data_IF_627546053165
#
_entry.id   IF_627546053165
#
_cell.length_a   1.000
_cell.length_b   1.000
_cell.length_c   1.000
_cell.angle_alpha   90.00
_cell.angle_beta   90.00
_cell.angle_gamma   90.00
#
_symmetry.space_group_name_H-M   'P 1'
#
loop_
_entity.id
_entity.type
_entity.pdbx_description
1 polymer ?
#
# COMPACT_ATOMS: atom_id res chain seq x y z
N UNK A 1 -1.25 6.32 7.70
CA UNK A 1 -1.77 6.37 6.25
C UNK A 1 -0.69 6.67 5.63
N UNK A 2 -0.37 6.28 4.22
CA UNK A 2 0.43 6.75 2.84
C UNK A 2 0.45 7.96 2.93
N UNK A 3 -0.44 8.40 3.10
CA UNK A 3 -0.82 10.11 3.06
C UNK A 3 -0.07 11.23 4.45
N UNK A 4 0.34 10.00 5.59
CA UNK A 4 1.61 10.81 6.22
C UNK A 4 2.94 11.37 5.96
N UNK A 5 3.54 10.53 5.34
CA UNK A 5 4.88 10.41 4.58
C UNK A 5 5.67 11.27 3.63
N UNK A 6 4.19 12.22 4.02
CA UNK A 6 5.05 13.83 3.53
C UNK A 6 6.33 14.16 3.54
N UNK A 7 7.06 13.84 4.67
CA UNK A 7 8.45 14.23 4.51
C UNK A 7 9.04 12.63 5.16
N UNK A 8 8.57 11.84 4.49
CA UNK A 8 9.43 10.50 5.04
C UNK A 8 10.42 10.78 3.56
N UNK A 9 11.65 10.79 3.93
CA UNK A 9 13.06 10.35 3.26
C UNK A 9 13.25 9.30 2.90
N UNK A 10 14.02 8.41 2.07
CA UNK A 10 14.09 7.22 1.60
C UNK A 10 14.78 6.73 3.01
N UNK A 11 15.30 7.05 4.26
CA UNK A 11 16.05 6.90 5.20
C UNK A 11 15.13 6.06 6.26
N UNK A 12 13.98 7.17 6.25
CA UNK A 12 13.25 6.67 7.15
C UNK A 12 12.27 5.39 6.42
N UNK A 13 12.07 5.23 5.04
CA UNK A 13 11.60 4.07 4.86
C UNK A 13 12.33 2.49 4.96
N UNK A 14 13.66 3.08 5.01
CA UNK A 14 14.80 1.91 5.25
C UNK A 14 14.94 1.57 6.48
N UNK A 15 14.25 2.48 7.43
CA UNK A 15 14.78 2.15 8.53
C UNK A 15 13.57 1.19 9.40
N UNK A 16 12.32 2.12 8.96
CA UNK A 16 11.14 1.29 9.31
C UNK A 16 11.16 -0.12 8.84
N UNK A 17 11.40 -0.45 7.41
CA UNK A 17 11.83 -1.80 6.92
C UNK A 17 12.69 -2.96 7.57
N UNK A 18 13.89 -1.97 7.81
CA UNK A 18 14.89 -2.82 9.02
C UNK A 18 14.04 -3.39 10.41
N UNK A 19 13.79 -2.36 10.80
CA UNK A 19 12.84 -2.68 12.13
C UNK A 19 11.76 -3.66 11.54
N UNK A 20 10.88 -3.89 10.71
CA UNK A 20 10.14 -4.97 10.86
C UNK A 20 10.87 -6.23 10.35
N UNK A 21 11.91 -5.72 9.72
CA UNK A 21 12.77 -7.39 9.64
C UNK A 21 13.23 -8.02 10.72
N UNK A 22 13.22 -7.24 11.17
CA UNK A 22 14.11 -7.31 12.76
C UNK A 22 12.76 -8.17 14.23
N UNK A 23 11.80 -7.55 13.32
CA UNK A 23 10.15 -7.88 13.91
C UNK A 23 9.71 -8.94 13.41
N UNK A 24 10.38 -9.42 12.65
CA UNK A 24 9.82 -11.10 12.14
C UNK A 24 8.82 -10.20 11.62
N UNK A 25 8.18 -9.44 10.36
CA UNK A 25 7.35 -8.86 10.08
C UNK A 25 7.13 -9.03 8.46
N UNK A 26 6.58 -9.88 7.97
CA UNK A 26 6.58 -10.05 6.45
C UNK A 26 6.19 -9.26 5.26
N UNK A 27 5.45 -7.86 5.70
CA UNK A 27 5.05 -6.99 4.91
C UNK A 27 4.50 -5.73 5.49
N UNK A 28 4.24 -4.64 4.84
CA UNK A 28 3.37 -3.55 5.39
C UNK A 28 2.20 -3.68 4.34
N UNK A 29 1.22 -3.40 5.35
CA UNK A 29 -0.11 -2.74 4.89
C UNK A 29 0.02 -1.34 4.23
N UNK A 30 -0.21 -0.69 2.68
CA UNK A 30 -0.16 0.52 2.70
C UNK A 30 -1.50 1.04 2.74
N UNK A 31 -2.05 1.64 3.85
CA UNK A 31 -3.16 2.55 4.31
C UNK A 31 -3.11 3.93 2.86
N UNK A 32 -4.34 3.63 2.39
CA UNK A 32 -4.50 4.55 1.00
C UNK A 32 -5.91 5.26 1.08
N UNK A 33 -5.67 6.56 0.95
CA UNK A 33 -7.04 7.22 1.03
C UNK A 33 -7.18 8.04 -0.44
N UNK A 34 -8.44 7.49 -0.94
CA UNK A 34 -8.78 8.38 -1.97
C UNK A 34 -8.71 9.49 -2.26
N UNK A 35 -7.94 9.78 -3.75
CA UNK A 35 -7.75 11.59 -4.12
C UNK A 35 -6.45 11.35 -2.97
N UNK A 36 -6.01 11.17 -2.30
CA UNK A 36 -4.52 11.99 -1.40
C UNK A 36 -3.61 12.28 -2.06
N UNK A 37 -3.30 13.96 -2.62
CA UNK A 37 -2.30 13.90 -3.87
C UNK A 37 -0.96 13.34 -3.30
N UNK A 38 -0.39 12.99 -1.90
CA UNK A 38 1.17 12.17 -1.68
C UNK A 38 0.85 10.81 -1.85
N UNK A 39 -0.26 10.27 -2.18
CA UNK A 39 -0.59 8.85 -2.55
C UNK A 39 0.83 8.22 -3.84
N UNK A 40 0.50 9.14 -4.91
CA UNK A 40 1.74 8.57 -5.99
C UNK A 40 2.82 8.78 -5.66
N UNK A 41 3.74 9.60 -4.71
CA UNK A 41 5.17 9.82 -4.60
C UNK A 41 5.75 8.81 -3.67
N UNK A 42 4.78 8.73 -2.35
CA UNK A 42 5.25 7.98 -1.26
C UNK A 42 4.77 6.12 -1.70
N UNK A 43 3.78 5.48 -2.40
CA UNK A 43 3.67 4.45 -3.22
C UNK A 43 4.80 4.14 -3.89
N UNK A 44 5.62 5.11 -4.59
CA UNK A 44 6.57 5.25 -5.37
C UNK A 44 7.82 4.76 -4.29
N UNK A 45 8.45 5.61 -3.84
CA UNK A 45 9.08 5.56 -2.42
C UNK A 45 9.27 4.50 -2.02
N UNK A 46 7.80 3.73 -1.22
CA UNK A 46 7.61 2.73 -0.65
C UNK A 46 8.38 1.47 -1.23
N UNK A 47 7.98 1.67 -2.48
CA UNK A 47 8.08 0.09 -3.59
C UNK A 47 9.41 0.10 -4.11
N UNK A 48 9.95 1.19 -4.18
CA UNK A 48 11.34 1.27 -4.52
C UNK A 48 12.40 0.68 -3.20
N UNK A 49 11.75 1.25 -2.13
CA UNK A 49 12.70 1.39 -0.76
C UNK A 49 13.24 -0.21 -0.54
N UNK A 50 11.29 -0.76 -0.75
CA UNK A 50 11.49 -2.36 -0.48
C UNK A 50 11.76 -3.15 -1.30
N UNK A 51 11.51 -2.88 -2.44
CA UNK A 51 12.63 -3.94 -3.48
C UNK A 51 14.26 -3.84 -3.16
N UNK A 52 14.44 -2.84 -2.95
CA UNK A 52 15.81 -2.62 -2.71
C UNK A 52 16.14 -3.47 -1.35
N UNK A 53 15.31 -3.56 -0.45
CA UNK A 53 15.66 -4.34 1.02
C UNK A 53 14.78 -5.47 1.06
N UNK A 54 14.21 -6.19 -0.07
CA UNK A 54 13.68 -7.47 -0.76
C UNK A 54 12.10 -7.48 0.32
N UNK A 55 11.73 -6.83 0.86
CA UNK A 55 10.36 -6.58 1.55
C UNK A 55 9.36 -6.59 1.03
N UNK A 56 8.26 -6.90 1.31
CA UNK A 56 7.17 -7.34 0.67
C UNK A 56 6.09 -6.25 1.15
N UNK A 57 5.10 -5.30 0.45
CA UNK A 57 3.89 -4.49 0.55
C UNK A 57 2.94 -4.69 -0.16
N UNK A 58 1.99 -4.13 0.27
CA UNK A 58 0.36 -4.13 -0.39
C UNK A 58 -0.73 -3.57 -0.16
N UNK A 59 -1.48 -2.94 -1.25
CA UNK A 59 -2.45 -2.11 -0.52
C UNK A 59 -3.02 -2.38 0.41
N UNK A 60 -3.82 -1.57 0.75
CA UNK A 60 -4.97 -1.66 2.07
C UNK A 60 -5.57 -0.42 1.56
N UNK A 61 -6.74 -0.31 0.75
CA UNK A 61 -7.58 0.39 0.25
C UNK A 61 -8.60 0.31 1.60
N UNK A 62 -9.04 2.13 1.99
CA UNK A 62 -9.30 1.99 3.26
C UNK A 62 -10.38 3.46 2.64
N UNK A 63 -11.84 2.98 3.23
CA UNK A 63 -12.53 4.27 3.35
C UNK A 63 -11.87 5.26 4.41
N UNK A 64 -12.14 6.45 3.78
CA UNK A 64 -11.36 8.11 3.86
C UNK A 64 -12.59 8.81 5.05
N UNK A 65 -12.07 8.90 6.51
CA UNK A 65 -13.29 9.13 7.24
C UNK A 65 -13.65 10.73 6.54
N UNK A 66 -12.69 11.36 5.74
CA UNK A 66 -13.02 12.54 5.18
C UNK A 66 -14.08 13.00 4.24
N UNK A 67 -14.86 11.70 4.05
CA UNK A 67 -15.61 11.67 2.89
C UNK A 67 -15.84 11.83 1.53
N UNK A 68 -14.00 11.00 1.08
CA UNK A 68 -14.14 11.20 -0.66
C UNK A 68 -14.45 10.20 -0.58
N UNK A 69 -15.67 9.29 -0.48
CA UNK A 69 -16.04 7.94 -0.55
C UNK A 69 -14.98 6.81 -0.76
N UNK A 70 -15.58 5.32 -1.30
CA UNK A 70 -15.05 4.26 -1.83
C UNK A 70 -13.96 4.62 -2.88
N UNK A 71 -13.34 3.55 -3.20
CA UNK A 71 -12.60 3.30 -4.32
C UNK A 71 -13.12 2.64 -5.55
N UNK A 72 -12.98 3.35 -6.44
CA UNK A 72 -13.83 2.76 -7.26
C UNK A 72 -12.95 1.39 -7.72
N UNK A 73 -13.43 0.61 -8.55
CA UNK A 73 -13.14 -1.12 -8.94
C UNK A 73 -11.89 -0.60 -10.32
N UNK A 74 -12.22 0.09 -10.95
CA UNK A 74 -11.13 0.97 -11.67
C UNK A 74 -10.06 1.45 -10.83
N UNK A 75 -10.37 1.90 -10.15
CA UNK A 75 -8.95 2.84 -9.20
C UNK A 75 -8.39 2.00 -8.84
N UNK A 76 -8.88 0.43 -8.05
CA UNK A 76 -8.40 -0.34 -7.18
C UNK A 76 -7.77 -1.50 -8.70
N UNK A 77 -7.71 -1.71 -9.74
CA UNK A 77 -7.50 -2.28 -10.85
C UNK A 77 -6.33 -1.33 -11.12
N UNK A 78 -6.24 -0.10 -11.40
CA UNK A 78 -5.20 0.69 -11.99
C UNK A 78 -3.82 0.62 -11.05
N UNK A 79 -4.20 0.56 -9.63
CA UNK A 79 -2.90 0.67 -8.52
C UNK A 79 -2.47 -0.52 -8.44
N UNK A 80 -3.34 -2.06 -8.21
CA UNK A 80 -2.84 -3.19 -8.64
C UNK A 80 -1.71 -3.20 -9.37
N UNK A 81 -2.60 -3.00 -11.04
CA UNK A 81 -1.23 -3.16 -12.44
C UNK A 81 -0.22 -2.50 -12.08
N UNK A 82 -0.52 -1.31 -12.05
CA UNK A 82 0.67 -0.31 -11.80
C UNK A 82 2.21 -1.22 -10.78
N UNK A 83 1.92 -1.86 -10.05
CA UNK A 83 2.86 -2.31 -8.89
C UNK A 83 3.25 -3.51 -8.87
N UNK A 84 1.94 -4.66 -9.62
CA UNK A 84 1.88 -6.19 -9.58
C UNK A 84 3.37 -6.85 -10.17
N UNK A 85 3.68 -5.89 -11.05
CA UNK A 85 5.30 -6.45 -11.16
C UNK A 85 6.08 -6.50 -10.68
N UNK A 86 6.36 -5.74 -9.57
CA UNK A 86 6.93 -5.25 -8.96
C UNK A 86 7.60 -6.65 -7.98
N UNK A 87 9.14 -6.68 -7.27
CA UNK A 87 9.19 -7.90 -6.88
C UNK A 87 9.07 -7.83 -5.35
N UNK A 88 8.58 -6.41 -5.01
CA UNK A 88 7.99 -6.01 -3.49
C UNK A 88 6.55 -6.28 -3.26
N UNK A 89 5.76 -6.50 -4.55
CA UNK A 89 4.60 -6.61 -4.32
C UNK A 89 4.32 -8.14 -3.78
N UNK A 90 3.68 -8.04 -2.20
CA UNK A 90 3.07 -9.40 -1.75
C UNK A 90 2.00 -10.47 -2.41
N UNK A 91 2.39 -11.55 -2.49
CA UNK A 91 1.70 -12.28 -3.42
C UNK A 91 1.14 -13.09 -2.49
N UNK A 92 -0.34 -13.90 -2.62
CA UNK A 92 -0.76 -14.92 -1.76
C UNK A 92 -1.46 -15.56 -2.83
N UNK A 93 -0.41 -16.74 -3.02
CA UNK A 93 -1.55 -18.33 -4.15
C UNK A 93 -0.84 -17.57 -5.32
N UNK A 94 0.41 -17.18 -5.50
CA UNK A 94 1.00 -16.20 -6.72
C UNK A 94 -0.13 -14.95 -6.99
N UNK A 95 -1.12 -14.55 -6.57
CA UNK A 95 -1.99 -13.28 -7.03
C UNK A 95 -1.66 -12.14 -6.40
N UNK A 96 -1.70 -11.25 -7.00
CA UNK A 96 -1.49 -9.97 -5.35
C UNK A 96 -2.55 -9.95 -5.07
N UNK A 97 -2.23 -9.77 -3.79
CA UNK A 97 -2.86 -9.61 -2.29
C UNK A 97 -3.21 -8.17 -2.03
N UNK A 98 -4.32 -7.70 -2.13
CA UNK A 98 -5.07 -6.85 -1.52
C UNK A 98 -5.86 -6.87 -0.25
N UNK A 99 -5.88 -5.68 0.21
CA UNK A 99 -6.75 -5.57 1.55
C UNK A 99 -7.59 -4.60 1.22
N UNK A 100 -9.24 -4.30 1.50
CA UNK A 100 -10.14 -3.68 1.77
C UNK A 100 -10.94 -3.42 2.72
N UNK A 101 -11.35 -2.19 2.95
CA UNK A 101 -11.92 -1.57 4.36
C UNK A 101 -13.07 -0.48 4.00
N UNK A 102 -13.88 -1.20 3.34
CA UNK A 102 -14.85 0.14 2.36
C UNK A 102 -16.18 -0.21 3.43
N UNK A 103 -16.57 -0.33 4.17
CA UNK A 103 -17.85 -1.03 4.83
C UNK A 103 -18.23 -1.98 4.19
N UNK A 104 -19.56 -2.36 5.23
CA UNK A 104 -20.34 -3.65 4.25
C UNK A 104 -20.90 -3.69 3.04
N UNK A 105 -21.48 -2.27 2.54
CA UNK A 105 -22.04 -2.42 1.61
C UNK A 105 -21.36 -2.37 0.40
N UNK A 106 -19.83 -2.52 0.81
CA UNK A 106 -19.36 -2.96 -0.54
C UNK A 106 -18.49 -4.25 -0.50
N UNK A 107 -19.07 -4.78 0.48
CA UNK A 107 -18.86 -6.31 0.53
C UNK A 107 -20.75 -6.91 0.05
N UNK A 108 -20.19 -7.71 -0.97
CA UNK A 108 -21.71 -7.92 -1.43
C UNK A 108 -20.87 -10.02 -1.61
N UNK A 109 -22.20 -10.17 -1.03
CA UNK A 109 -21.93 -11.62 -0.79
C UNK A 109 -21.84 -12.57 -2.06
#
# INVERSE_FOLDING_TARGET
QVGNTEHYSASDWIEDIKLAQEAQIDAFALNMARGEPMNAKAIADAFSNAEALVFKLFFSFSFDHFGRGPFSKDEVVLWINKYASSSAYFRHQGKPFVSTFEGPDQAED
#
